data_IF_279190552077
#
_entry.id   IF_279190552077
#
_cell.length_a   1.000
_cell.length_b   1.000
_cell.length_c   1.000
_cell.angle_alpha   90.00
_cell.angle_beta   90.00
_cell.angle_gamma   90.00
#
_symmetry.space_group_name_H-M   'P 1'
#
loop_
_entity.id
_entity.type
_entity.pdbx_description
1 polymer ?
#
# COMPACT_ATOMS: atom_id res chain seq x y z
N UNK A 1 5.37 -27.95 -2.80
CA UNK A 1 3.74 -28.53 -1.97
C UNK A 1 3.02 -27.98 -3.15
N UNK A 2 2.36 -28.86 -4.21
CA UNK A 2 1.13 -28.15 -4.48
C UNK A 2 0.53 -27.52 -3.79
N UNK A 3 -0.41 -26.34 -4.38
CA UNK A 3 -0.90 -25.47 -3.56
C UNK A 3 -2.37 -25.76 -3.48
N UNK A 4 -3.63 -25.45 -2.85
CA UNK A 4 -4.78 -26.00 -3.30
C UNK A 4 -4.85 -25.64 -4.60
N UNK A 5 -5.45 -26.87 -5.34
CA UNK A 5 -6.42 -26.21 -6.72
C UNK A 5 -7.61 -25.52 -6.73
N UNK A 6 -8.34 -24.68 -6.95
CA UNK A 6 -9.81 -23.87 -7.13
C UNK A 6 -9.91 -23.89 -8.39
N UNK A 7 -11.29 -23.76 -8.88
CA UNK A 7 -11.72 -23.26 -9.88
C UNK A 7 -12.39 -22.25 -10.00
N UNK A 8 -12.53 -21.04 -10.68
CA UNK A 8 -13.32 -20.27 -10.37
C UNK A 8 -14.40 -19.79 -11.55
N UNK A 9 -14.92 -19.88 -10.41
CA UNK A 9 -16.79 -19.54 -11.06
C UNK A 9 -17.20 -18.32 -11.32
N UNK A 10 -17.23 -17.54 -10.77
CA UNK A 10 -17.95 -16.44 -10.26
C UNK A 10 -16.80 -15.03 -10.05
N UNK A 11 -16.84 -14.13 -10.96
CA UNK A 11 -16.37 -12.77 -10.35
C UNK A 11 -16.94 -11.56 -10.74
N UNK A 12 -17.02 -11.14 -9.42
CA UNK A 12 -17.72 -9.95 -9.64
C UNK A 12 -17.09 -8.42 -8.80
N UNK A 13 -17.29 -7.45 -9.81
CA UNK A 13 -16.58 -5.91 -9.44
C UNK A 13 -17.05 -5.46 -8.98
N UNK A 14 -17.15 -4.49 -8.36
CA UNK A 14 -17.84 -3.58 -7.62
C UNK A 14 -16.68 -2.07 -6.70
N UNK A 15 -17.29 -1.25 -6.40
CA UNK A 15 -16.82 0.18 -6.25
C UNK A 15 -17.86 1.17 -5.12
N UNK A 16 -17.04 1.72 -4.53
CA UNK A 16 -17.61 2.51 -3.54
C UNK A 16 -16.96 3.92 -3.23
N UNK A 17 -17.36 5.39 -3.74
CA UNK A 17 -16.86 6.03 -3.57
C UNK A 17 -15.96 6.76 -2.21
N UNK A 18 -14.84 7.15 -2.28
CA UNK A 18 -14.38 7.31 -0.90
C UNK A 18 -14.30 9.39 -0.58
N UNK A 19 -14.62 10.03 0.28
CA UNK A 19 -14.27 11.33 0.74
C UNK A 19 -13.11 11.43 1.43
N UNK A 20 -12.12 11.64 1.17
CA UNK A 20 -11.34 12.21 2.28
C UNK A 20 -11.82 13.43 3.27
N UNK A 21 -11.33 13.37 4.50
CA UNK A 21 -11.53 14.89 5.49
C UNK A 21 -10.52 15.51 5.18
N UNK A 22 -9.19 15.06 4.78
CA UNK A 22 -8.47 16.35 4.47
C UNK A 22 -7.85 15.85 2.64
N UNK A 23 -7.45 16.83 2.40
CA UNK A 23 -6.81 16.65 1.04
C UNK A 23 -5.21 15.78 1.27
N UNK A 24 -5.37 14.81 0.43
CA UNK A 24 -3.98 14.50 0.46
C UNK A 24 -2.94 14.75 -0.65
N UNK A 25 -1.95 15.51 -0.85
CA UNK A 25 -0.94 16.09 -1.55
C UNK A 25 0.25 14.88 -1.51
N UNK A 26 0.56 14.70 -2.95
CA UNK A 26 2.04 14.03 -2.88
C UNK A 26 2.25 14.06 -4.83
N UNK A 27 3.31 14.50 -4.89
CA UNK A 27 3.97 14.84 -6.04
C UNK A 27 3.21 16.28 -6.69
N UNK A 28 2.83 16.13 -7.60
CA UNK A 28 1.61 17.18 -8.29
C UNK A 28 -0.10 16.97 -8.16
N UNK A 29 0.09 15.76 -7.40
CA UNK A 29 -1.69 15.11 -7.49
C UNK A 29 -1.74 15.71 -6.10
N UNK A 30 -3.21 16.30 -6.17
CA UNK A 30 -4.50 16.45 -4.74
C UNK A 30 -5.79 15.86 -5.18
N UNK A 31 -5.93 14.68 -4.52
CA UNK A 31 -6.80 13.23 -3.81
C UNK A 31 -7.82 14.15 -2.62
N UNK A 32 -9.19 14.50 -3.01
CA UNK A 32 -10.30 14.51 -1.94
C UNK A 32 -11.34 14.29 -2.05
N UNK A 33 -11.00 12.83 -3.06
CA UNK A 33 -12.40 11.76 -3.79
C UNK A 33 -11.68 10.95 -4.36
N UNK A 34 -11.93 9.83 -4.38
CA UNK A 34 -11.55 8.51 -5.34
C UNK A 34 -12.58 7.32 -4.95
N UNK A 35 -12.99 6.37 -5.96
CA UNK A 35 -13.45 5.03 -5.88
C UNK A 35 -12.52 4.33 -4.80
N UNK A 36 -13.03 3.25 -4.41
CA UNK A 36 -12.41 2.61 -3.67
C UNK A 36 -12.77 1.18 -4.85
N UNK A 37 -12.11 0.45 -5.34
CA UNK A 37 -12.17 -1.11 -5.99
C UNK A 37 -12.47 -2.66 -4.84
N UNK A 38 -13.60 -3.23 -5.04
CA UNK A 38 -14.00 -4.46 -4.14
C UNK A 38 -14.13 -5.23 -5.38
N UNK A 39 -13.52 -6.73 -4.17
CA UNK A 39 -13.61 -7.89 -5.83
C UNK A 39 -14.41 -8.68 -4.98
N UNK A 40 -15.12 -9.70 -5.77
CA UNK A 40 -15.68 -11.05 -4.99
C UNK A 40 -15.70 -11.89 -6.02
N UNK A 41 -15.08 -12.81 -5.63
CA UNK A 41 -14.78 -13.82 -6.47
C UNK A 41 -15.53 -15.75 -5.67
N UNK A 42 -16.10 -16.04 -6.21
CA UNK A 42 -16.68 -17.50 -5.97
C UNK A 42 -15.71 -18.93 -6.99
N UNK A 43 -15.19 -18.81 -5.75
CA UNK A 43 -14.43 -20.44 -6.36
C UNK A 43 -14.62 -21.86 -5.61
N UNK A 44 -14.55 -22.77 -6.49
CA UNK A 44 -14.89 -23.98 -6.29
C UNK A 44 -13.58 -25.45 -5.61
N UNK A 45 -13.25 -26.13 -4.87
CA UNK A 45 -12.28 -26.79 -4.20
C UNK A 45 -12.97 -27.94 -4.10
N UNK A 46 -12.98 -29.18 -4.37
CA UNK A 46 -13.61 -30.25 -4.11
C UNK A 46 -15.21 -30.88 -4.26
N UNK A 47 -15.92 -29.58 -4.98
CA UNK A 47 -16.81 -29.57 -5.07
C UNK A 47 -17.95 -28.78 -4.49
N UNK A 48 -17.26 -27.62 -3.38
CA UNK A 48 -17.83 -27.41 -2.63
C UNK A 48 -17.06 -25.86 -3.12
N UNK A 49 -18.21 -24.96 -2.86
CA UNK A 49 -18.09 -23.47 -2.94
C UNK A 49 -17.59 -22.39 -1.86
N UNK A 50 -16.65 -21.28 -2.34
CA UNK A 50 -15.90 -20.85 -1.12
C UNK A 50 -15.61 -19.39 -1.76
N UNK A 51 -16.12 -18.46 -1.15
CA UNK A 51 -16.13 -16.77 -1.29
C UNK A 51 -14.27 -16.20 -0.86
N UNK A 52 -13.82 -15.74 -1.51
CA UNK A 52 -12.74 -14.37 -1.36
C UNK A 52 -13.35 -13.36 -1.71
N UNK A 53 -12.19 -12.61 -1.35
CA UNK A 53 -12.80 -11.02 -1.30
C UNK A 53 -11.41 -10.12 -1.14
N UNK A 54 -11.12 -8.93 -1.52
CA UNK A 54 -10.05 -7.70 -1.52
C UNK A 54 -11.06 -6.66 -1.77
N UNK A 55 -9.95 -5.84 -1.52
CA UNK A 55 -10.53 -3.97 -1.56
C UNK A 55 -9.27 -3.29 -2.12
N UNK A 56 -9.02 -2.32 -2.89
CA UNK A 56 -8.28 -1.51 -2.97
C UNK A 56 -8.41 0.42 -3.32
N UNK A 57 -7.94 1.10 -2.96
CA UNK A 57 -8.13 2.32 -2.96
C UNK A 57 -7.60 2.75 -4.77
N UNK A 58 -8.51 3.00 -5.67
CA UNK A 58 -8.26 3.84 -7.33
C UNK A 58 -7.65 5.15 -7.20
N UNK A 59 -6.56 4.88 -6.30
CA UNK A 59 -5.86 6.31 -6.09
C UNK A 59 -5.20 7.03 -7.49
N UNK A 60 -5.68 8.23 -8.03
CA UNK A 60 -5.49 8.92 -9.31
C UNK A 60 -4.00 8.98 -9.33
N UNK A 61 -3.13 9.13 -10.79
CA UNK A 61 -2.22 9.92 -10.90
C UNK A 61 -0.79 9.20 -9.66
N UNK A 62 -0.77 7.99 -9.11
CA UNK A 62 0.37 7.23 -8.95
C UNK A 62 0.17 6.03 -9.93
N UNK A 63 -1.15 5.24 -10.27
CA UNK A 63 -0.59 4.48 -11.48
C UNK A 63 -0.20 5.16 -12.53
N UNK A 64 -0.62 5.95 -13.29
CA UNK A 64 -0.34 6.73 -14.85
C UNK A 64 -0.16 8.21 -13.83
N UNK A 65 0.96 9.37 -14.04
CA UNK A 65 1.19 10.71 -14.15
C UNK A 65 0.54 11.71 -15.26
N UNK A 66 -0.06 10.56 -16.28
CA UNK A 66 0.01 11.31 -17.17
C UNK A 66 -0.54 12.99 -17.24
N UNK A 67 0.02 14.20 -17.30
CA UNK A 67 -0.99 15.46 -16.83
C UNK A 67 -2.24 15.64 -18.07
N UNK A 68 -2.12 14.47 -19.42
CA UNK A 68 -3.21 15.09 -20.41
C UNK A 68 -4.23 13.78 -19.59
N UNK A 69 -4.48 13.29 -18.65
CA UNK A 69 -5.37 12.44 -18.54
C UNK A 69 -5.76 13.11 -17.05
N UNK A 70 -7.65 13.05 -17.22
CA UNK A 70 -8.33 13.41 -16.05
C UNK A 70 -8.16 12.54 -14.89
N UNK A 71 -8.48 12.37 -13.38
CA UNK A 71 -8.55 11.71 -12.19
C UNK A 71 -10.05 10.83 -12.98
N UNK A 72 -10.88 11.00 -13.70
CA UNK A 72 -12.14 10.01 -14.21
C UNK A 72 -11.27 9.10 -14.61
N UNK A 73 -10.06 9.52 -15.97
CA UNK A 73 -10.23 8.81 -16.68
C UNK A 73 -8.62 7.76 -16.06
N UNK A 74 -8.24 8.76 -15.03
CA UNK A 74 -7.08 7.28 -14.28
C UNK A 74 -7.96 6.21 -13.57
N UNK A 75 -8.90 6.77 -13.14
CA UNK A 75 -10.12 5.68 -12.64
C UNK A 75 -10.35 4.31 -13.57
N UNK A 76 -10.89 5.08 -14.80
CA UNK A 76 -11.79 4.31 -15.93
C UNK A 76 -10.21 3.30 -16.56
N UNK A 77 -8.96 4.01 -16.21
CA UNK A 77 -7.71 2.54 -16.79
C UNK A 77 -7.47 1.46 -15.76
N UNK A 78 -8.12 1.97 -13.86
CA UNK A 78 -8.07 0.50 -13.28
C UNK A 78 -9.13 -0.14 -13.15
N UNK A 79 -10.43 0.55 -13.83
CA UNK A 79 -11.70 -0.19 -13.74
C UNK A 79 -11.36 -1.14 -15.28
N UNK A 80 -10.54 -0.67 -16.17
CA UNK A 80 -10.13 -1.59 -17.65
C UNK A 80 -9.62 -2.53 -17.59
N UNK A 81 -8.45 -2.39 -16.01
CA UNK A 81 -7.43 -3.49 -15.87
C UNK A 81 -8.40 -4.31 -14.96
N UNK A 82 -8.80 -3.93 -14.19
CA UNK A 82 -9.82 -5.27 -13.68
C UNK A 82 -10.82 -6.19 -14.26
N UNK A 83 -11.31 -5.35 -15.27
CA UNK A 83 -12.54 -5.95 -16.71
C UNK A 83 -11.37 -7.37 -17.41
N UNK A 84 -10.30 -6.77 -17.72
CA UNK A 84 -9.53 -7.65 -18.50
C UNK A 84 -8.96 -8.53 -17.40
N UNK A 85 -8.71 -8.30 -16.08
CA UNK A 85 -7.97 -9.53 -15.32
C UNK A 85 -9.72 -10.55 -14.98
N UNK A 86 -10.88 -9.78 -14.79
CA UNK A 86 -11.73 -10.90 -14.54
C UNK A 86 -11.76 -11.53 -15.43
N UNK A 87 -11.85 -11.22 -16.72
CA UNK A 87 -12.34 -11.50 -17.93
C UNK A 87 -11.02 -12.98 -18.51
N UNK A 88 -9.94 -12.68 -18.17
CA UNK A 88 -8.68 -13.41 -18.15
C UNK A 88 -8.98 -14.97 -17.20
N UNK A 89 -9.71 -14.10 -16.05
CA UNK A 89 -9.58 -15.61 -14.95
C UNK A 89 -10.58 -16.43 -15.42
N UNK A 90 -11.36 -16.36 -15.67
CA UNK A 90 -13.11 -16.71 -15.43
C UNK A 90 -13.07 -17.84 -16.91
N UNK A 91 -11.82 -17.17 -18.46
CA UNK A 91 -11.77 -18.11 -19.70
C UNK A 91 -10.69 -18.92 -19.42
N UNK A 92 -10.14 -19.24 -18.22
CA UNK A 92 -9.30 -20.39 -18.04
C UNK A 92 -9.54 -21.64 -17.85
N UNK A 93 -11.20 -21.47 -16.95
CA UNK A 93 -12.13 -22.45 -16.69
C UNK A 93 -11.44 -24.21 -16.06
N UNK A 94 -10.08 -23.89 -15.58
CA UNK A 94 -9.20 -25.03 -15.23
C UNK A 94 -8.96 -24.97 -13.62
N UNK A 95 -9.37 -26.19 -12.82
CA UNK A 95 -8.79 -26.07 -11.24
C UNK A 95 -7.26 -25.65 -11.26
N UNK A 96 -7.03 -24.60 -10.67
CA UNK A 96 -5.31 -24.66 -10.43
C UNK A 96 -4.98 -23.71 -8.98
N UNK A 97 -3.60 -24.25 -8.76
CA UNK A 97 -3.57 -22.66 -7.69
C UNK A 97 -3.35 -21.59 -7.61
N UNK A 98 -3.58 -20.96 -6.28
CA UNK A 98 -4.10 -19.81 -6.52
C UNK A 98 -2.40 -18.65 -7.24
N UNK A 99 -1.35 -19.36 -6.91
CA UNK A 99 -0.04 -18.79 -7.84
C UNK A 99 -0.37 -19.20 -9.23
N UNK A 100 -0.65 -20.57 -9.68
CA UNK A 100 -0.92 -20.74 -10.90
C UNK A 100 -1.97 -19.91 -11.48
N UNK A 101 -3.18 -19.20 -10.72
CA UNK A 101 -3.99 -18.12 -12.10
C UNK A 101 -2.96 -17.24 -12.19
N UNK A 102 -2.19 -16.68 -11.05
CA UNK A 102 -2.02 -15.24 -11.54
C UNK A 102 -0.92 -15.24 -12.07
N UNK A 103 -0.05 -16.59 -12.48
CA UNK A 103 1.08 -16.63 -13.67
C UNK A 103 0.33 -16.70 -14.74
N UNK A 104 -0.62 -17.46 -15.22
CA UNK A 104 -1.18 -17.52 -16.36
C UNK A 104 -2.35 -16.25 -16.40
N UNK A 105 -3.70 -16.05 -16.16
CA UNK A 105 -4.38 -15.15 -16.12
C UNK A 105 -4.16 -13.98 -16.40
N UNK A 106 -3.08 -13.61 -15.26
CA UNK A 106 -3.15 -12.68 -14.64
C UNK A 106 -1.93 -12.04 -15.42
N UNK A 107 -0.96 -12.57 -15.50
CA UNK A 107 -0.17 -12.18 -16.82
C UNK A 107 -0.52 -11.86 -18.23
N UNK A 108 -1.42 -12.72 -18.62
CA UNK A 108 -2.18 -12.36 -19.74
C UNK A 108 -3.09 -11.14 -19.78
N UNK A 109 -3.82 -10.45 -18.68
CA UNK A 109 -4.76 -9.44 -18.63
C UNK A 109 -3.56 -8.37 -18.76
N UNK A 110 -2.51 -8.39 -17.69
CA UNK A 110 -1.45 -7.61 -17.79
C UNK A 110 -1.28 -7.21 -19.39
N UNK A 111 -0.61 -7.84 -20.24
CA UNK A 111 -0.38 -8.42 -21.81
C UNK A 111 -1.65 -7.39 -22.30
N UNK A 112 -2.99 -8.06 -22.20
CA UNK A 112 -4.22 -7.44 -22.93
C UNK A 112 -4.20 -5.82 -22.57
N UNK A 113 -4.39 -5.62 -21.09
CA UNK A 113 -4.14 -3.76 -21.03
C UNK A 113 -3.21 -2.87 -21.37
N UNK A 114 -1.91 -3.41 -21.69
CA UNK A 114 -1.08 -2.94 -21.76
C UNK A 114 -0.90 -2.37 -23.59
N UNK A 115 -1.46 -4.07 -24.31
CA UNK A 115 -1.73 -3.21 -25.88
C UNK A 115 -2.67 -2.77 -26.34
N UNK A 116 -3.75 -2.08 -25.06
CA UNK A 116 -4.49 -1.32 -24.72
C UNK A 116 -3.90 -0.04 -24.40
N UNK A 117 -2.63 0.02 -24.90
CA UNK A 117 -2.15 1.74 -24.29
C UNK A 117 -2.22 1.84 -22.52
N UNK A 118 -2.70 1.38 -21.15
CA UNK A 118 -2.28 1.39 -20.19
C UNK A 118 -0.92 1.47 -19.61
N UNK A 119 -0.67 1.91 -18.88
CA UNK A 119 0.71 2.00 -18.28
C UNK A 119 1.04 0.77 -17.63
N UNK A 120 1.75 0.20 -17.27
CA UNK A 120 2.14 -1.59 -16.71
C UNK A 120 1.49 -1.17 -15.42
N UNK A 121 2.16 -0.11 -14.28
CA UNK A 121 1.35 -0.10 -13.18
C UNK A 121 0.05 -0.14 -13.46
N UNK A 122 -0.53 0.74 -14.20
CA UNK A 122 -2.14 0.36 -13.76
C UNK A 122 -2.71 -0.55 -14.44
N UNK A 123 -2.33 -1.25 -15.37
CA UNK A 123 -2.42 -2.93 -15.54
C UNK A 123 -2.07 -3.75 -14.73
N UNK A 124 -1.49 -3.93 -13.80
CA UNK A 124 -1.43 -4.61 -12.75
C UNK A 124 -2.51 -4.82 -11.85
N UNK A 125 -2.92 -3.20 -11.71
CA UNK A 125 -3.87 -3.26 -10.29
C UNK A 125 -5.17 -4.28 -10.51
N UNK A 126 -5.96 -4.54 -11.95
CA UNK A 126 -6.46 -5.78 -11.83
C UNK A 126 -6.23 -6.90 -11.42
N UNK A 127 -5.17 -7.67 -11.79
CA UNK A 127 -4.69 -8.66 -11.63
C UNK A 127 -4.10 -8.97 -10.23
N UNK A 128 -3.42 -8.03 -9.08
CA UNK A 128 -2.91 -7.91 -7.84
C UNK A 128 -4.70 -7.57 -6.90
N UNK A 129 -5.35 -7.01 -7.44
CA UNK A 129 -7.01 -7.57 -6.99
C UNK A 129 -7.50 -8.72 -6.79
N UNK A 130 -7.46 -9.46 -7.92
CA UNK A 130 -8.16 -10.57 -8.32
C UNK A 130 -7.03 -11.94 -7.57
N UNK A 131 -5.76 -11.53 -7.30
CA UNK A 131 -5.09 -12.30 -6.98
C UNK A 131 -5.02 -12.06 -5.28
N UNK A 132 -5.13 -11.40 -4.68
CA UNK A 132 -5.95 -11.19 -3.37
C UNK A 132 -7.36 -12.14 -2.86
N UNK A 133 -8.19 -11.75 -3.81
CA UNK A 133 -9.65 -12.63 -3.78
C UNK A 133 -9.13 -14.05 -3.78
N UNK A 134 -8.48 -14.37 -4.71
CA UNK A 134 -7.84 -16.05 -4.88
C UNK A 134 -7.64 -16.44 -4.23
N UNK A 135 -6.09 -15.53 -3.40
CA UNK A 135 -5.84 -16.28 -2.47
C UNK A 135 -6.62 -16.45 -0.90
N UNK A 136 -7.44 -15.40 -0.80
CA UNK A 136 -8.33 -15.29 0.09
C UNK A 136 -9.23 -17.10 0.51
N UNK A 137 -10.20 -17.06 -0.76
CA UNK A 137 -10.75 -18.23 -1.05
C UNK A 137 -9.98 -19.28 -0.94
N UNK A 138 -8.61 -18.97 -1.66
CA UNK A 138 -7.73 -20.76 -1.03
C UNK A 138 -7.51 -20.63 0.19
N UNK A 139 -6.94 -20.07 0.88
CA UNK A 139 -7.10 -20.11 2.52
C UNK A 139 -8.59 -20.40 3.24
N UNK A 140 -9.32 -19.52 2.50
CA UNK A 140 -10.69 -20.25 3.19
C UNK A 140 -10.94 -21.39 3.04
N UNK A 141 -10.92 -22.39 2.32
CA UNK A 141 -10.80 -23.65 1.47
C UNK A 141 -10.13 -24.49 2.33
N UNK A 142 -9.18 -23.97 2.36
CA UNK A 142 -7.72 -24.78 3.41
C UNK A 142 -8.22 -24.64 4.82
N UNK A 143 -8.85 -23.71 5.19
CA UNK A 143 -9.14 -23.50 7.08
C UNK A 143 -7.84 -22.71 7.42
N UNK A 144 -7.12 -22.12 6.86
CA UNK A 144 -5.72 -21.59 7.32
C UNK A 144 -6.06 -20.34 7.19
N UNK A 145 -5.30 -19.58 8.15
CA UNK A 145 -5.10 -17.90 8.25
C UNK A 145 -3.81 -18.08 7.07
N UNK A 146 -3.64 -16.41 6.97
CA UNK A 146 -2.85 -15.98 5.97
C UNK A 146 -1.63 -16.49 5.96
N UNK A 147 -1.05 -16.51 7.41
CA UNK A 147 0.29 -17.00 7.73
C UNK A 147 0.63 -18.55 7.56
N UNK A 148 -0.42 -19.18 8.43
CA UNK A 148 -0.20 -20.05 8.60
C UNK A 148 -0.37 -21.26 7.30
N UNK A 149 -1.29 -20.56 6.19
CA UNK A 149 -1.95 -21.04 5.00
C UNK A 149 -0.35 -20.64 3.72
N UNK A 150 0.28 -19.87 4.45
CA UNK A 150 1.53 -19.78 3.47
C UNK A 150 2.63 -20.69 3.91
N UNK A 151 2.91 -20.75 4.96
CA UNK A 151 3.28 -22.08 5.78
C UNK A 151 3.68 -23.43 5.08
N UNK A 152 1.93 -23.50 4.83
CA UNK A 152 1.65 -25.09 4.44
C UNK A 152 1.41 -24.81 2.95
N UNK A 153 2.11 -23.70 2.08
CA UNK A 153 1.82 -23.81 0.45
C UNK A 153 0.80 -23.98 -0.23
N UNK A 154 -0.49 -23.22 1.11
CA UNK A 154 -2.07 -23.57 0.77
C UNK A 154 -2.24 -22.27 -0.77
N UNK A 155 -1.61 -21.54 -1.17
CA UNK A 155 -1.51 -21.02 -2.35
C UNK A 155 -0.39 -21.21 -3.51
N UNK A 156 0.51 -22.11 -3.55
CA UNK A 156 1.31 -23.10 -4.49
C UNK A 156 2.28 -22.42 -4.86
N UNK A 157 2.99 -21.00 -4.05
CA UNK A 157 4.12 -20.38 -4.50
C UNK A 157 5.01 -20.64 -4.37
N UNK A 158 6.34 -20.47 -5.24
CA UNK A 158 7.62 -21.53 -4.51
C UNK A 158 8.82 -20.34 -3.79
N UNK A 159 7.93 -19.53 -3.07
CA UNK A 159 8.91 -18.87 -1.88
C UNK A 159 8.49 -18.51 -0.61
N UNK A 160 7.02 -19.18 -0.06
CA UNK A 160 6.25 -18.92 0.97
C UNK A 160 6.89 -19.77 2.04
N UNK A 161 7.44 -21.08 1.20
CA UNK A 161 7.97 -22.40 2.06
C UNK A 161 9.98 -21.91 2.44
N UNK A 162 10.32 -20.72 1.82
CA UNK A 162 11.26 -20.62 1.77
C UNK A 162 11.79 -19.01 3.06
N UNK A 163 10.95 -18.74 3.08
CA UNK A 163 10.46 -17.32 3.72
C UNK A 163 10.50 -17.83 5.21
N UNK A 164 11.14 -16.90 6.02
CA UNK A 164 11.16 -16.71 7.20
C UNK A 164 9.65 -15.69 7.46
N UNK A 165 8.64 -16.48 7.66
CA UNK A 165 7.59 -15.83 7.98
C UNK A 165 7.06 -15.19 9.02
N UNK A 166 6.61 -14.08 9.84
CA UNK A 166 6.02 -13.37 11.09
C UNK A 166 4.85 -13.92 11.13
N UNK A 167 4.34 -14.07 12.33
CA UNK A 167 2.89 -14.15 12.77
C UNK A 167 3.02 -12.68 13.66
N UNK A 168 2.80 -11.53 13.35
CA UNK A 168 3.12 -10.19 13.85
C UNK A 168 1.77 -9.92 14.91
N UNK A 169 1.97 -9.79 16.16
CA UNK A 169 0.95 -9.28 16.79
C UNK A 169 0.79 -7.80 16.88
N UNK A 170 1.80 -7.07 16.43
CA UNK A 170 2.07 -5.76 15.96
C UNK A 170 2.89 -5.15 15.20
N UNK A 171 2.22 -3.81 14.79
CA UNK A 171 3.43 -2.93 13.59
C UNK A 171 3.32 -1.65 14.03
N UNK A 172 4.68 -1.04 13.38
CA UNK A 172 4.77 0.28 13.87
C UNK A 172 4.04 0.98 12.80
N UNK A 173 2.88 2.18 12.82
CA UNK A 173 2.58 3.28 11.96
C UNK A 173 3.10 3.96 11.73
N UNK A 174 3.36 4.04 10.22
CA UNK A 174 4.56 5.51 9.68
C UNK A 174 3.63 6.55 9.74
N UNK A 175 3.38 7.63 9.74
CA UNK A 175 2.54 8.56 9.41
C UNK A 175 2.76 9.29 8.65
N UNK A 176 1.99 9.29 7.20
CA UNK A 176 2.66 10.32 6.11
C UNK A 176 2.21 11.73 6.52
N UNK A 177 3.15 12.49 6.10
CA UNK A 177 3.03 14.15 6.29
C UNK A 177 3.15 14.43 5.03
N UNK A 178 1.90 14.55 4.38
CA UNK A 178 1.61 15.06 3.11
C UNK A 178 1.93 16.71 2.41
N UNK A 179 1.79 16.93 1.46
CA UNK A 179 2.80 18.16 1.14
C UNK A 179 1.41 19.37 1.38
N UNK A 180 0.39 19.11 1.44
CA UNK A 180 -0.78 20.23 1.64
C UNK A 180 -1.20 19.94 3.41
N UNK A 181 -0.32 19.24 4.27
CA UNK A 181 -0.75 19.00 5.41
C UNK A 181 -0.71 19.83 6.63
N UNK A 182 -1.22 20.15 7.15
CA UNK A 182 -1.10 21.60 8.20
C UNK A 182 0.08 21.00 8.97
N UNK A 183 1.08 21.57 9.71
CA UNK A 183 1.84 21.19 11.20
C UNK A 183 1.63 21.60 12.18
N UNK A 184 0.92 22.48 12.30
CA UNK A 184 0.26 22.73 13.53
C UNK A 184 -1.05 23.61 13.90
N UNK A 185 -1.65 23.86 14.79
CA UNK A 185 -2.78 24.85 14.85
C UNK A 185 -2.86 26.04 13.97
N UNK A 186 -1.58 26.29 14.47
CA UNK A 186 -1.28 28.11 13.77
C UNK A 186 -1.20 28.02 11.95
N UNK A 187 -1.33 27.11 11.36
CA UNK A 187 -0.80 27.24 10.00
C UNK A 187 -2.57 27.27 9.39
N UNK A 188 -2.16 28.12 8.54
CA UNK A 188 -3.57 28.42 7.46
C UNK A 188 -4.41 26.72 7.25
N UNK A 189 -5.75 26.81 6.91
CA UNK A 189 -6.63 25.96 7.20
C UNK A 189 -7.91 25.56 8.09
N UNK A 190 -9.11 24.89 7.59
CA UNK A 190 -9.92 24.42 8.65
C UNK A 190 -9.51 22.95 9.11
N UNK A 191 -10.40 22.77 9.97
CA UNK A 191 -11.09 21.68 10.97
C UNK A 191 -11.65 21.13 10.08
N UNK A 192 -11.88 19.85 10.10
CA UNK A 192 -12.74 19.00 9.69
C UNK A 192 -14.12 18.98 10.48
N UNK A 193 -13.47 19.22 12.08
CA UNK A 193 -14.69 19.14 13.15
C UNK A 193 -15.65 17.35 12.88
N UNK A 194 -14.60 16.87 13.17
CA UNK A 194 -15.41 15.29 12.96
C UNK A 194 -14.63 14.64 14.20
N UNK A 195 -13.58 15.29 15.16
CA UNK A 195 -13.21 15.11 16.25
C UNK A 195 -12.00 14.34 15.98
N UNK A 196 -11.23 14.24 15.11
CA UNK A 196 -10.20 13.70 14.62
C UNK A 196 -9.00 14.74 14.35
N UNK A 197 -7.79 14.09 14.63
CA UNK A 197 -6.71 15.07 14.66
C UNK A 197 -6.48 15.76 13.43
N UNK A 198 -6.14 16.76 13.22
CA UNK A 198 -6.26 17.86 11.60
C UNK A 198 -4.76 18.35 11.44
N UNK A 199 -3.91 18.33 12.33
CA UNK A 199 -2.45 18.87 11.90
C UNK A 199 -1.53 17.70 12.73
N UNK A 200 -0.21 17.69 12.18
CA UNK A 200 1.09 17.14 12.40
C UNK A 200 1.23 16.77 14.03
N UNK A 201 1.04 17.92 14.94
CA UNK A 201 1.16 18.09 16.01
C UNK A 201 0.10 16.97 16.76
N UNK A 202 -1.10 17.73 16.79
CA UNK A 202 -1.96 16.77 17.20
C UNK A 202 -2.26 15.30 16.63
N UNK A 203 -1.84 14.87 15.58
CA UNK A 203 -1.87 13.88 15.36
C UNK A 203 -0.68 12.91 16.04
N UNK A 204 0.28 13.41 16.56
CA UNK A 204 1.11 13.07 17.21
C UNK A 204 1.09 12.85 18.48
N UNK A 205 0.34 13.98 19.01
CA UNK A 205 -0.58 13.72 20.56
C UNK A 205 -1.28 12.54 20.53
N UNK A 206 -2.44 12.90 19.97
CA UNK A 206 -3.29 11.82 20.23
C UNK A 206 -3.23 10.05 19.79
N UNK A 207 -2.36 10.11 18.67
CA UNK A 207 -2.11 8.86 18.29
C UNK A 207 -0.29 8.15 19.25
N UNK A 208 0.00 9.01 19.79
CA UNK A 208 1.68 8.84 20.03
C UNK A 208 2.17 8.35 19.18
N UNK A 209 2.55 9.42 17.63
CA UNK A 209 3.49 8.86 16.92
C UNK A 209 4.77 8.97 16.82
N UNK A 210 5.46 7.92 15.95
CA UNK A 210 6.84 8.34 16.34
C UNK A 210 7.76 8.01 15.34
N UNK A 211 7.01 7.38 14.26
CA UNK A 211 7.81 7.39 12.91
C UNK A 211 6.57 7.41 11.83
N UNK A 212 7.70 8.80 10.32
CA UNK A 212 7.02 9.37 9.65
C UNK A 212 7.37 8.87 8.82
N UNK A 213 6.58 9.39 7.42
CA UNK A 213 6.93 9.61 5.99
C UNK A 213 6.66 11.10 5.27
N UNK A 214 7.66 11.94 4.80
CA UNK A 214 7.79 13.34 4.65
C UNK A 214 7.42 13.19 3.17
N UNK A 215 6.37 13.49 2.63
CA UNK A 215 6.48 13.84 1.31
C UNK A 215 7.25 14.71 0.45
N UNK A 216 8.17 14.72 -0.79
CA UNK A 216 8.99 15.56 -0.79
C UNK A 216 8.84 16.39 -2.82
N UNK A 217 8.62 17.77 -2.77
CA UNK A 217 8.20 18.38 -3.91
C UNK A 217 8.82 18.23 -5.16
N UNK A 218 10.35 18.04 -5.08
CA UNK A 218 11.75 18.23 -6.24
C UNK A 218 11.62 19.53 -6.10
N UNK A 219 11.27 21.05 -5.39
CA UNK A 219 11.79 22.24 -5.62
C UNK A 219 12.52 22.16 -4.18
N UNK A 220 14.19 22.14 -4.42
CA UNK A 220 14.81 22.35 -3.28
C UNK A 220 14.52 23.10 -2.01
N UNK A 221 14.52 24.55 -2.03
CA UNK A 221 14.11 25.56 -1.41
C UNK A 221 12.88 25.26 -0.72
N UNK A 222 11.61 25.03 -1.17
CA UNK A 222 10.36 24.71 -0.42
C UNK A 222 10.76 23.23 0.14
N UNK A 223 11.27 22.25 -0.13
CA UNK A 223 11.27 20.96 0.39
C UNK A 223 12.55 21.09 1.60
N UNK A 224 13.42 21.75 1.47
CA UNK A 224 14.08 22.16 2.87
C UNK A 224 13.40 23.11 3.98
N UNK A 225 12.95 24.06 3.80
CA UNK A 225 11.97 24.71 4.64
C UNK A 225 10.86 24.09 5.08
N UNK A 226 9.86 22.93 4.26
CA UNK A 226 9.24 22.07 4.64
C UNK A 226 9.49 21.61 5.90
N UNK A 227 10.71 20.32 5.27
CA UNK A 227 11.60 19.71 6.31
C UNK A 227 11.98 20.07 7.89
N UNK A 228 12.37 21.84 7.51
CA UNK A 228 13.11 22.63 8.89
C UNK A 228 11.96 22.40 9.75
N UNK A 229 10.71 22.88 9.34
CA UNK A 229 9.41 23.22 9.86
C UNK A 229 9.12 21.73 10.46
N UNK A 230 8.87 20.88 9.88
CA UNK A 230 8.71 19.50 10.34
C UNK A 230 9.62 19.23 11.36
N UNK A 231 10.62 19.28 11.21
CA UNK A 231 12.42 18.50 12.19
C UNK A 231 11.66 19.62 13.40
N UNK A 232 11.09 20.80 13.54
CA UNK A 232 11.07 21.50 14.86
C UNK A 232 9.68 21.25 15.81
N UNK A 233 8.42 20.51 14.39
CA UNK A 233 7.34 19.56 15.64
C UNK A 233 7.94 18.39 15.70
N UNK A 234 8.75 17.53 15.28
CA UNK A 234 9.44 16.77 15.64
C UNK A 234 9.87 16.37 16.78
N UNK A 235 10.95 17.91 17.11
CA UNK A 235 11.49 17.68 18.25
C UNK A 235 11.17 18.22 19.47
N UNK A 236 9.63 18.53 19.23
CA UNK A 236 8.86 19.04 20.95
C UNK A 236 8.31 17.48 21.37
N UNK A 237 8.57 16.44 20.41
CA UNK A 237 8.14 15.14 21.14
C UNK A 237 8.57 14.11 21.48
N UNK A 238 10.28 14.51 21.89
CA UNK A 238 10.72 13.85 22.34
C UNK A 238 11.88 12.92 21.52
N UNK A 239 12.81 12.40 21.50
CA UNK A 239 14.20 12.16 20.97
C UNK A 239 13.89 10.56 19.85
N UNK A 240 13.03 9.93 20.04
CA UNK A 240 13.22 8.86 19.71
C UNK A 240 11.54 8.30 18.33
N UNK A 241 12.11 9.80 17.60
CA UNK A 241 11.44 9.56 16.26
C UNK A 241 12.24 9.26 15.16
N UNK A 242 11.56 8.88 13.98
CA UNK A 242 12.08 8.23 12.71
C UNK A 242 11.51 8.63 11.72
N UNK A 243 12.33 9.14 10.34
CA UNK A 243 11.16 9.43 9.33
C UNK A 243 11.75 8.81 8.17
N UNK A 244 11.30 8.50 7.28
CA UNK A 244 11.14 8.09 5.85
C UNK A 244 11.23 9.67 4.54
N UNK A 245 12.13 9.44 3.89
CA UNK A 245 11.48 10.66 2.65
C UNK A 245 11.14 9.93 1.56
N UNK A 246 10.05 10.53 0.84
CA UNK A 246 9.19 10.07 -0.28
C UNK A 246 9.93 11.08 -1.61
N UNK A 247 10.17 10.62 -2.74
CA UNK A 247 10.32 11.55 -3.61
C UNK A 247 9.33 11.62 -4.57
N UNK A 248 8.32 10.73 -4.32
CA UNK A 248 7.07 10.30 -5.50
C UNK A 248 7.23 10.88 -6.88
N UNK A 249 8.55 10.21 -7.66
CA UNK A 249 9.09 10.68 -8.58
C UNK A 249 8.81 11.95 -9.30
N UNK A 250 9.49 12.29 -8.42
CA UNK A 250 9.61 14.46 -8.82
C UNK A 250 11.61 14.83 -9.07
N UNK A 251 11.82 13.70 -8.91
CA UNK A 251 13.30 14.24 -9.53
C UNK A 251 13.75 13.85 -11.01
N UNK A 252 13.63 14.30 -12.07
CA UNK A 252 14.09 14.21 -13.33
C UNK A 252 14.82 13.65 -13.90
N UNK A 253 16.54 13.77 -12.71
CA UNK A 253 17.29 12.92 -13.22
C UNK A 253 18.18 12.81 -12.15
N UNK A 254 19.32 12.55 -12.40
CA UNK A 254 20.43 12.10 -10.79
C UNK A 254 20.96 13.13 -10.73
N UNK A 255 21.08 14.27 -11.35
CA UNK A 255 21.72 15.60 -11.12
C UNK A 255 20.98 16.30 -9.80
N UNK A 256 19.81 16.37 -10.65
CA UNK A 256 18.82 16.93 -9.74
C UNK A 256 18.61 16.40 -8.14
N UNK A 257 18.32 14.97 -8.41
CA UNK A 257 18.39 14.09 -6.85
C UNK A 257 19.97 14.57 -6.59
N UNK A 258 21.23 14.90 -7.03
CA UNK A 258 22.08 14.46 -6.40
C UNK A 258 22.57 16.47 -5.53
N UNK A 259 22.06 16.92 -6.27
CA UNK A 259 22.01 19.01 -5.53
C UNK A 259 21.21 18.42 -4.67
N UNK A 260 19.62 18.21 -4.63
CA UNK A 260 18.65 18.01 -3.45
C UNK A 260 19.26 17.15 -2.51
N UNK A 261 19.88 16.53 -2.46
CA UNK A 261 20.73 15.96 -1.23
C UNK A 261 21.78 16.29 -0.62
N UNK A 262 22.74 16.57 -1.60
CA UNK A 262 23.88 17.54 -1.15
C UNK A 262 23.44 18.97 -0.58
N UNK A 263 22.65 19.92 -0.66
CA UNK A 263 22.01 21.08 -0.08
C UNK A 263 20.94 20.45 1.05
N UNK A 264 20.54 19.63 1.04
CA UNK A 264 19.86 18.65 2.74
C UNK A 264 20.77 18.79 3.83
N UNK A 265 22.16 17.89 3.00
CA UNK A 265 23.33 17.39 4.26
C UNK A 265 24.21 18.47 4.45
N UNK A 266 23.94 19.78 3.64
CA UNK A 266 24.81 21.29 3.84
C UNK A 266 23.74 22.07 5.10
N UNK A 267 22.75 21.58 5.36
CA UNK A 267 21.76 21.98 6.51
C UNK A 267 21.70 21.98 7.73
N UNK A 268 22.60 22.99 8.27
CA UNK A 268 22.46 22.30 9.39
C UNK A 268 21.62 22.33 10.59
N UNK A 269 20.26 23.48 10.16
CA UNK A 269 19.12 22.90 11.02
C UNK A 269 18.50 21.48 10.55
N UNK A 270 19.00 20.46 9.98
CA UNK A 270 17.99 19.43 9.40
C UNK A 270 19.34 18.18 9.65
N UNK A 271 20.60 18.05 10.55
CA UNK A 271 21.50 17.33 10.92
C UNK A 271 20.55 16.24 11.67
N UNK A 272 19.80 16.98 12.73
CA UNK A 272 19.06 15.53 13.16
C UNK A 272 17.64 14.92 12.72
N UNK A 273 17.52 15.45 11.59
CA UNK A 273 16.11 14.44 10.75
C UNK A 273 17.00 14.08 10.19
N UNK A 274 17.91 14.00 9.20
CA UNK A 274 19.18 13.45 8.48
C UNK A 274 19.82 12.03 9.40
N UNK A 275 20.17 12.35 10.64
CA UNK A 275 20.55 11.13 11.36
C UNK A 275 19.48 9.86 11.57
N UNK A 276 17.96 10.28 11.09
CA UNK A 276 16.95 9.77 11.98
C UNK A 276 16.68 9.19 10.52
N UNK A 277 16.49 9.68 9.90
CA UNK A 277 16.25 9.21 8.00
C UNK A 277 16.38 7.94 8.09
N UNK A 278 15.86 7.11 7.60
CA UNK A 278 15.74 5.13 7.65
C UNK A 278 15.67 5.14 6.25
N UNK A 279 15.67 5.65 5.09
CA UNK A 279 15.48 5.35 3.67
C UNK A 279 15.04 6.75 2.91
N UNK A 280 15.50 6.62 1.56
CA UNK A 280 15.06 7.87 0.47
C UNK A 280 13.99 6.67 -0.54
N UNK A 281 12.77 7.19 -0.63
CA UNK A 281 11.64 6.35 -1.91
C UNK A 281 11.74 6.70 -2.61
N UNK A 282 11.40 6.65 -4.18
CA UNK A 282 11.35 6.33 -5.02
C UNK A 282 11.63 8.05 -5.84
N UNK A 283 12.83 8.13 -5.35
CA UNK A 283 13.42 9.90 -5.87
C UNK A 283 12.82 10.38 -7.32
N UNK A 284 13.56 9.39 -8.04
CA UNK A 284 13.79 9.54 -9.52
C UNK A 284 12.21 9.35 -10.13
N UNK A 285 12.11 10.01 -11.19
CA UNK A 285 10.86 9.46 -12.33
C UNK A 285 10.75 8.26 -12.88
N UNK A 286 9.73 7.49 -13.21
CA UNK A 286 9.78 5.93 -13.62
C UNK A 286 10.76 5.53 -14.67
N UNK A 287 10.76 6.54 -15.49
CA UNK A 287 10.88 6.95 -17.31
C UNK A 287 12.74 6.89 -16.60
N UNK A 288 13.24 7.26 -15.66
CA UNK A 288 14.58 7.10 -15.48
C UNK A 288 15.27 6.87 -14.24
N UNK A 289 14.42 6.32 -13.05
CA UNK A 289 14.67 5.48 -12.16
C UNK A 289 15.99 3.88 -12.21
N UNK A 290 15.17 3.10 -13.46
CA UNK A 290 15.80 2.02 -14.01
C UNK A 290 16.71 2.53 -15.23
N UNK A 291 17.14 3.67 -15.18
CA UNK A 291 17.70 4.00 -16.44
C UNK A 291 19.46 4.70 -16.05
N UNK A 292 19.38 5.21 -14.95
CA UNK A 292 20.50 5.93 -14.46
C UNK A 292 20.69 5.29 -13.41
N UNK A 293 22.25 5.74 -12.96
CA UNK A 293 22.98 4.86 -11.62
C UNK A 293 22.84 5.92 -10.82
N UNK A 294 22.38 5.33 -9.52
CA UNK A 294 22.02 6.28 -8.39
C UNK A 294 24.08 6.16 -7.19
N UNK A 295 24.43 5.31 -7.62
CA UNK A 295 25.69 4.56 -6.52
C UNK A 295 26.80 5.90 -6.31
N UNK A 296 26.75 6.57 -7.37
CA UNK A 296 27.95 7.67 -7.10
C UNK A 296 26.99 8.52 -6.35
N UNK A 297 25.91 9.18 -5.89
CA UNK A 297 25.34 10.10 -5.79
C UNK A 297 25.78 10.98 -3.78
N UNK A 298 26.32 9.36 -3.46
CA UNK A 298 26.89 10.18 -2.04
C UNK A 298 25.73 9.93 -0.69
N UNK A 299 24.63 9.24 -1.20
CA UNK A 299 23.30 9.06 -0.20
C UNK A 299 23.58 8.25 0.89
N UNK A 300 23.55 8.97 1.82
CA UNK A 300 24.07 7.90 3.40
C UNK A 300 23.01 7.05 3.64
N UNK A 301 21.81 7.48 3.07
CA UNK A 301 20.38 6.09 3.67
C UNK A 301 20.70 5.26 2.25
N UNK A 302 20.01 3.74 2.34
CA UNK A 302 19.02 3.33 1.67
C UNK A 302 17.97 3.71 0.57
N UNK A 303 17.97 4.05 -0.61
CA UNK A 303 17.53 4.27 -1.78
C UNK A 303 16.56 3.44 -2.12
N UNK A 304 14.91 3.26 -2.14
CA UNK A 304 14.52 2.21 -2.41
C UNK A 304 13.27 2.40 -3.56
N UNK A 305 12.91 1.41 -4.51
CA UNK A 305 11.90 1.42 -5.39
C UNK A 305 10.62 1.64 -5.10
N UNK A 306 9.61 2.23 -5.69
CA UNK A 306 8.23 1.74 -5.35
C UNK A 306 7.51 2.15 -6.93
N UNK A 307 7.32 2.77 -7.51
CA UNK A 307 6.56 3.53 -8.49
C UNK A 307 7.34 2.37 -9.19
N UNK A 308 8.46 2.15 -9.75
CA UNK A 308 8.72 1.99 -10.65
C UNK A 308 9.48 0.37 -10.78
N UNK A 309 8.64 -0.44 -9.50
CA UNK A 309 8.32 -1.76 -9.23
C UNK A 309 6.85 -2.20 -10.28
N UNK A 310 7.24 -2.66 -11.76
CA UNK A 310 5.93 -2.81 -12.51
C UNK A 310 6.27 -3.56 -12.75
N UNK A 311 7.19 -4.58 -12.65
CA UNK A 311 7.51 -5.98 -13.80
C UNK A 311 8.88 -6.57 -12.70
N UNK A 312 8.25 -7.49 -13.10
CA UNK A 312 9.61 -8.96 -12.61
C UNK A 312 10.88 -8.61 -12.26
N UNK A 313 11.53 -8.25 -12.74
CA UNK A 313 13.01 -8.12 -13.00
C UNK A 313 13.59 -6.31 -12.25
N UNK A 314 12.34 -5.44 -11.73
CA UNK A 314 12.29 -4.51 -11.37
C UNK A 314 13.56 -4.22 -9.95
N UNK A 315 13.97 -4.85 -9.26
CA UNK A 315 14.50 -5.21 -8.10
C UNK A 315 15.88 -5.32 -8.23
N UNK A 316 16.44 -6.27 -9.33
CA UNK A 316 17.44 -6.82 -9.99
C UNK A 316 18.12 -5.68 -10.60
N UNK A 317 17.30 -4.86 -11.46
CA UNK A 317 17.99 -3.63 -12.33
C UNK A 317 18.39 -2.55 -11.27
N UNK A 318 17.18 -2.16 -10.43
CA UNK A 318 17.41 -1.68 -9.27
C UNK A 318 18.61 -1.12 -8.48
N UNK A 319 19.21 -3.01 -8.02
CA UNK A 319 20.06 -3.18 -7.02
C UNK A 319 21.53 -2.96 -7.88
N UNK A 320 21.68 -3.35 -8.95
CA UNK A 320 22.42 -3.00 -10.41
C UNK A 320 23.01 -1.77 -10.38
N UNK A 321 21.90 -0.62 -10.29
CA UNK A 321 22.13 1.13 -10.24
C UNK A 321 22.21 1.57 -8.92
N UNK A 322 22.30 0.36 -7.91
CA UNK A 322 22.77 1.61 -6.72
C UNK A 322 21.52 1.50 -5.56
N UNK A 323 20.53 0.86 -6.29
CA UNK A 323 19.09 0.77 -5.24
C UNK A 323 19.59 -0.03 -4.13
N UNK A 324 18.92 -0.02 -2.69
CA UNK A 324 18.97 -0.96 -1.58
C UNK A 324 17.54 -1.74 -1.50
N UNK A 325 16.51 -1.44 -1.91
CA UNK A 325 15.45 -2.08 -1.93
C UNK A 325 14.39 -1.55 -2.46
N UNK A 326 12.74 -2.09 -2.37
CA UNK A 326 11.83 -1.99 -2.82
C UNK A 326 10.64 -2.18 -1.31
N UNK A 327 9.02 -1.17 -2.17
CA UNK A 327 8.24 -1.55 -1.55
C UNK A 327 7.26 -2.78 -1.51
N UNK A 328 6.81 -2.97 -0.40
CA UNK A 328 5.74 -3.74 -0.71
C UNK A 328 4.60 -3.05 -0.73
N UNK A 329 3.31 -3.65 -1.48
CA UNK A 329 2.30 -2.56 -1.58
C UNK A 329 1.34 -3.62 -2.34
N UNK A 330 0.30 -3.80 -1.72
CA UNK A 330 -0.79 -5.60 -2.40
C UNK A 330 -1.04 -4.94 -3.14
N UNK A 331 -1.47 -3.51 -3.78
CA UNK A 331 -1.98 -3.47 -4.97
C UNK A 331 -0.82 -3.44 -6.55
N UNK A 332 -0.12 -3.55 -6.16
CA UNK A 332 1.44 -4.20 -6.64
C UNK A 332 1.70 -5.69 -6.93
N UNK A 333 0.79 -6.33 -6.41
CA UNK A 333 0.29 -7.88 -6.16
C UNK A 333 1.01 -8.58 -5.05
N UNK A 334 0.60 -9.38 -4.53
CA UNK A 334 0.82 -10.19 -3.20
C UNK A 334 1.83 -11.36 -3.60
N UNK A 335 2.10 -11.46 -4.82
CA UNK A 335 3.08 -12.44 -5.54
C UNK A 335 4.75 -11.86 -5.47
N UNK A 336 4.00 -10.87 -6.04
CA UNK A 336 5.24 -9.59 -6.05
C UNK A 336 6.46 -9.48 -4.90
N UNK A 337 5.11 -8.90 -3.68
CA UNK A 337 5.80 -9.23 -2.57
C UNK A 337 6.26 -10.09 -1.78
N UNK A 338 6.12 -11.53 -1.99
CA UNK A 338 6.60 -12.35 -1.48
C UNK A 338 8.10 -13.11 -2.61
N UNK A 339 8.03 -12.50 -3.78
CA UNK A 339 9.35 -12.81 -4.60
C UNK A 339 10.29 -11.63 -4.24
N UNK A 340 9.69 -10.58 -3.78
CA UNK A 340 10.70 -9.39 -3.69
C UNK A 340 11.60 -9.83 -1.78
N UNK A 341 10.10 -10.20 -1.08
CA UNK A 341 11.07 -10.74 0.15
C UNK A 341 11.48 -11.48 0.37
N UNK A 342 11.70 -12.62 -0.70
CA UNK A 342 12.07 -14.08 -0.97
C UNK A 342 13.69 -13.56 -1.24
N UNK A 343 13.94 -12.66 -2.29
CA UNK A 343 15.28 -11.99 -2.83
C UNK A 343 16.07 -11.34 -1.65
N UNK A 344 15.31 -10.12 -0.96
CA UNK A 344 15.99 -9.61 0.34
C UNK A 344 16.73 -10.37 1.40
N UNK A 345 15.64 -11.54 1.51
CA UNK A 345 16.24 -12.29 2.56
C UNK A 345 17.46 -12.86 2.56
N UNK A 346 17.74 -12.85 1.46
CA UNK A 346 19.15 -13.20 0.61
C UNK A 346 20.54 -12.73 1.14
N UNK A 347 20.69 -11.07 1.18
CA UNK A 347 21.33 -10.45 1.29
C UNK A 347 20.79 -8.89 2.60
N UNK A 348 21.60 -9.37 3.26
CA UNK A 348 21.06 -8.28 4.81
C UNK A 348 21.47 -6.79 4.28
N UNK A 349 21.71 -6.76 3.63
CA UNK A 349 21.70 -5.26 3.10
C UNK A 349 20.70 -4.11 2.59
N UNK A 350 19.90 -5.29 1.84
CA UNK A 350 19.08 -4.84 1.24
C UNK A 350 17.55 -4.77 2.32
N UNK A 351 16.81 -4.11 1.95
CA UNK A 351 15.49 -3.87 2.64
C UNK A 351 14.13 -3.96 1.70
N UNK A 352 13.14 -4.58 2.53
CA UNK A 352 11.63 -4.45 2.23
C UNK A 352 11.18 -3.44 2.77
N UNK A 353 10.22 -2.14 2.38
CA UNK A 353 9.44 -0.97 3.13
C UNK A 353 7.79 -1.65 2.92
N UNK A 354 7.15 -1.59 3.89
CA UNK A 354 5.79 -1.31 3.68
C UNK A 354 4.91 0.00 3.29
N UNK A 355 4.47 0.72 2.11
CA UNK A 355 4.19 1.72 1.73
C UNK A 355 2.51 1.46 1.64
N UNK A 356 1.81 1.96 1.50
CA UNK A 356 0.18 2.63 1.64
C UNK A 356 -0.22 3.26 0.10
N UNK A 357 -1.67 2.73 -0.48
CA UNK A 357 -2.13 3.17 -1.04
C UNK A 357 -3.60 4.53 -0.59
N UNK A 358 -3.19 4.90 0.66
CA UNK A 358 -4.40 5.28 1.36
C UNK A 358 -5.54 3.97 2.03
N UNK A 359 -4.76 2.93 2.38
CA UNK A 359 -6.03 2.34 2.37
C UNK A 359 -6.91 2.04 3.21
N UNK A 360 -8.27 1.86 2.81
CA UNK A 360 -9.44 2.34 3.28
C UNK A 360 -9.46 0.97 4.74
N UNK A 361 -9.88 1.49 5.75
CA UNK A 361 -10.77 0.72 7.04
C UNK A 361 -11.32 -0.66 6.45
N UNK A 362 -11.41 -2.05 6.42
CA UNK A 362 -12.07 -3.57 6.13
C UNK A 362 -10.55 -3.81 5.44
N UNK A 363 -11.12 -4.53 4.60
CA UNK A 363 -10.10 -5.73 3.67
C UNK A 363 -8.79 -4.85 2.96
N UNK A 364 -9.18 -3.56 2.87
CA UNK A 364 -7.98 -2.79 2.18
C UNK A 364 -6.71 -2.63 3.09
N UNK A 365 -7.03 -2.00 4.13
CA UNK A 365 -6.13 -2.00 5.21
C UNK A 365 -5.39 -3.58 6.31
N UNK A 366 -6.75 -4.43 6.06
CA UNK A 366 -6.11 -5.60 6.54
C UNK A 366 -5.33 -6.27 6.12
N UNK A 367 -5.62 -6.70 4.61
CA UNK A 367 -4.69 -7.45 4.05
C UNK A 367 -3.36 -6.83 3.94
N UNK A 368 -3.34 -5.77 3.21
CA UNK A 368 -1.91 -5.10 2.94
C UNK A 368 -1.29 -4.86 4.35
N UNK A 369 -1.39 -4.78 5.39
CA UNK A 369 -0.59 -4.41 6.64
C UNK A 369 -0.22 -6.13 7.50
N UNK A 370 -1.41 -6.80 6.83
CA UNK A 370 -1.08 -8.11 7.47
C UNK A 370 -0.15 -8.95 6.57
N UNK A 371 -0.20 -8.59 5.05
CA UNK A 371 0.73 -9.06 4.28
C UNK A 371 2.19 -8.33 4.27
N UNK A 372 2.37 -7.10 4.47
CA UNK A 372 3.80 -6.64 4.85
C UNK A 372 4.53 -6.75 6.56
N UNK A 373 3.48 -7.22 7.51
CA UNK A 373 4.14 -7.55 8.52
C UNK A 373 4.54 -8.65 8.46
N UNK A 374 3.93 -9.84 7.97
CA UNK A 374 4.13 -11.09 7.92
C UNK A 374 5.36 -11.54 7.25
N UNK A 375 5.60 -10.37 6.34
CA UNK A 375 7.32 -10.72 5.36
C UNK A 375 8.20 -10.16 6.42
N UNK A 376 8.24 -9.35 7.71
CA UNK A 376 9.22 -8.75 8.66
C UNK A 376 9.63 -7.53 8.67
N UNK A 377 8.37 -6.65 7.72
CA UNK A 377 8.47 -5.44 7.68
C UNK A 377 7.67 -4.60 8.87
N UNK A 378 9.00 -4.10 9.76
CA UNK A 378 8.81 -3.63 11.06
C UNK A 378 7.81 -2.05 11.56
N UNK A 379 7.59 -1.03 10.22
CA UNK A 379 7.03 0.21 10.13
C UNK A 379 6.21 0.16 8.89
N UNK A 380 5.24 0.26 8.81
CA UNK A 380 4.38 0.42 7.58
C UNK A 380 3.62 2.04 7.49
N UNK A 381 3.81 2.18 6.41
CA UNK A 381 2.72 3.25 6.17
C UNK A 381 1.07 3.09 6.05
N UNK A 382 0.84 4.29 7.00
CA UNK A 382 -0.60 4.03 6.57
C UNK A 382 -1.46 5.21 6.70
N UNK A 383 -2.17 5.56 6.24
CA UNK A 383 -2.93 6.96 5.77
C UNK A 383 -4.17 7.19 5.80
N UNK A 384 -4.96 5.58 6.05
CA UNK A 384 -6.37 5.98 6.00
C UNK A 384 -7.08 6.33 7.46
N UNK A 385 -5.91 6.77 8.81
CA UNK A 385 -6.29 6.81 10.00
C UNK A 385 -6.47 8.44 9.84
N UNK A 386 -6.12 9.30 9.07
CA UNK A 386 -5.46 10.53 9.20
C UNK A 386 -6.62 11.19 7.91
N UNK A 387 -6.72 10.44 6.77
CA UNK A 387 -7.32 11.43 5.54
C UNK A 387 -8.71 10.66 5.39
N UNK A 388 -8.75 9.53 6.10
CA UNK A 388 -10.61 9.21 5.93
C UNK A 388 -11.03 8.79 7.70
N UNK A 389 -12.98 9.47 7.42
CA UNK A 389 -12.81 8.86 8.88
C UNK A 389 -13.54 7.60 9.05
N UNK A 390 -13.04 7.00 9.03
CA UNK A 390 -13.19 5.35 9.31
C UNK A 390 -13.12 5.05 8.06
N UNK A 391 -14.65 3.97 8.47
CA UNK A 391 -15.52 3.59 6.81
C UNK A 391 -15.91 4.20 6.30
N UNK A 392 -16.04 5.80 5.97
CA UNK A 392 -16.12 6.42 5.09
C UNK A 392 -17.69 6.47 4.68
N UNK A 393 -18.26 6.46 3.73
CA UNK A 393 -19.77 5.71 2.91
C UNK A 393 -19.91 4.53 3.18
N UNK A 394 -19.12 3.23 4.04
CA UNK A 394 -19.99 2.38 4.31
C UNK A 394 -21.20 1.99 5.15
N UNK A 395 -22.36 1.59 4.68
CA UNK A 395 -23.21 1.13 5.83
C UNK A 395 -22.69 0.47 7.12
N UNK A 396 -23.60 1.48 8.51
CA UNK A 396 -23.38 1.30 10.12
C UNK A 396 -23.25 -0.04 9.76
N UNK A 397 -23.82 -0.65 9.22
CA UNK A 397 -24.00 -2.44 10.26
C UNK A 397 -22.97 -2.98 9.28
N UNK A 398 -22.50 -2.51 7.95
CA UNK A 398 -20.69 -2.88 7.48
C UNK A 398 -19.87 -2.73 8.27
N UNK A 399 -19.94 -1.17 8.78
CA UNK A 399 -18.72 -0.99 9.61
C UNK A 399 -18.82 -1.97 11.33
N UNK A 400 -19.67 -1.59 11.98
CA UNK A 400 -19.90 -2.70 13.02
C UNK A 400 -19.74 -4.28 12.54
N UNK A 401 -19.74 -4.27 11.89
CA UNK A 401 -19.38 -6.11 11.47
C UNK A 401 -17.90 -6.55 11.54
N UNK A 402 -16.92 -5.26 10.63
CA UNK A 402 -15.51 -5.20 10.71
C UNK A 402 -15.63 -5.00 12.38
N UNK A 403 -15.73 -3.97 12.93
CA UNK A 403 -15.06 -4.00 14.52
C UNK A 403 -15.80 -5.13 15.49
N UNK A 404 -16.65 -6.06 15.14
CA UNK A 404 -17.10 -6.91 16.03
C UNK A 404 -16.11 -8.01 15.89
N UNK A 405 -15.59 -8.43 14.10
CA UNK A 405 -14.91 -9.18 14.12
C UNK A 405 -13.21 -8.83 14.28
N UNK A 406 -12.90 -8.02 14.19
CA UNK A 406 -11.46 -7.20 14.39
C UNK A 406 -11.25 -6.15 15.29
N UNK A 407 -11.67 -6.78 16.88
CA UNK A 407 -12.02 -5.40 17.69
C UNK A 407 -10.45 -5.04 18.35
N UNK A 408 -9.66 -5.70 18.12
CA UNK A 408 -8.05 -5.36 18.10
C UNK A 408 -7.83 -4.22 17.43
N UNK A 409 -7.74 -4.45 16.41
CA UNK A 409 -7.55 -3.15 15.32
C UNK A 409 -8.81 -1.64 14.77
N UNK A 410 -9.73 -1.78 15.63
CA UNK A 410 -10.88 -0.88 15.55
C UNK A 410 -11.81 -0.74 17.09
N UNK A 411 -11.90 0.67 16.91
CA UNK A 411 -12.35 1.19 18.57
C UNK A 411 -14.03 1.86 17.45
N UNK A 412 -14.52 2.25 18.73
CA UNK A 412 -15.95 2.99 18.61
C UNK A 412 -16.26 3.57 19.23
N UNK A 413 -15.53 3.95 20.17
CA UNK A 413 -15.77 4.99 21.31
C UNK A 413 -16.68 6.23 21.25
N UNK A 414 -16.39 6.42 19.62
CA UNK A 414 -16.20 7.94 19.30
C UNK A 414 -17.87 7.51 18.65
N UNK A 415 -18.33 6.01 18.71
CA UNK A 415 -19.99 5.92 17.51
C UNK A 415 -19.79 5.37 16.37
N UNK A 416 -19.04 5.52 15.79
CA UNK A 416 -18.27 5.48 14.57
C UNK A 416 -16.99 4.58 14.45
N UNK A 417 -16.93 3.14 14.36
CA UNK A 417 -15.76 2.30 13.89
C UNK A 417 -14.38 2.82 13.01
N UNK A 418 -13.57 3.51 13.61
CA UNK A 418 -12.17 4.04 12.65
C UNK A 418 -10.95 3.09 13.42
N UNK A 419 -10.13 3.18 12.59
CA UNK A 419 -8.64 2.36 12.63
C UNK A 419 -7.80 2.63 14.13
N UNK A 420 -7.82 2.19 15.22
CA UNK A 420 -7.32 2.23 16.53
C UNK A 420 -5.57 2.60 16.50
N UNK A 421 -4.86 3.42 16.68
CA UNK A 421 -3.43 3.60 16.32
C UNK A 421 -3.29 4.01 18.08
N UNK A 422 -2.34 3.49 18.95
CA UNK A 422 -1.99 3.31 20.08
C UNK A 422 -0.49 3.18 20.52
N UNK A 423 -0.34 4.29 20.69
CA UNK A 423 1.44 4.55 20.91
C UNK A 423 2.22 4.24 19.65
N UNK A 424 1.72 4.95 18.67
CA UNK A 424 1.96 4.52 17.00
C UNK A 424 2.03 3.47 16.62
N UNK A 425 1.05 2.61 17.01
CA UNK A 425 1.04 0.97 16.41
C UNK A 425 -0.11 0.66 16.09
N UNK A 426 -0.17 -0.06 15.03
CA UNK A 426 -1.52 -0.94 15.24
C UNK A 426 -1.44 -2.67 15.88
N UNK A 427 -2.45 -2.80 16.13
CA UNK A 427 -2.67 -4.10 16.85
C UNK A 427 -3.08 -5.43 15.78
N UNK A 428 -2.52 -6.69 15.59
CA UNK A 428 -2.91 -6.99 14.39
C UNK A 428 -3.54 -8.80 15.20
N UNK A 429 -3.58 -8.73 16.35
CA UNK A 429 -4.17 -10.03 16.55
C UNK A 429 -5.35 -10.83 16.65
N UNK A 430 -6.14 -9.95 15.83
CA UNK A 430 -7.81 -10.32 15.39
C UNK A 430 -7.52 -10.24 13.84
N UNK A 431 -6.50 -10.14 13.14
CA UNK A 431 -6.06 -10.30 11.70
C UNK A 431 -5.83 -11.82 11.59
N UNK A 432 -5.58 -12.52 11.99
CA UNK A 432 -5.04 -13.99 12.44
C UNK A 432 -6.33 -15.09 12.14
N UNK A 433 -6.94 -14.77 11.71
CA UNK A 433 -8.10 -15.62 11.38
C UNK A 433 -8.35 -16.28 9.96
N UNK A 434 -8.96 -17.43 9.65
CA UNK A 434 -9.53 -17.72 8.46
C UNK A 434 -9.49 -17.29 7.43
N UNK A 435 -8.86 -17.38 6.36
CA UNK A 435 -8.75 -16.51 5.07
C UNK A 435 -7.93 -15.22 5.08
N UNK A 436 -7.92 -14.18 4.03
CA UNK A 436 -6.71 -13.76 3.99
C UNK A 436 -7.11 -11.91 4.85
N UNK A 437 -6.71 -12.30 6.35
CA UNK A 437 -6.66 -10.77 7.38
C UNK A 437 -8.51 -11.00 7.72
N UNK A 438 -9.13 -10.90 6.94
CA UNK A 438 -10.52 -10.73 7.39
C UNK A 438 -11.92 -11.99 7.90
N UNK A 439 -12.13 -11.98 9.01
CA UNK A 439 -13.40 -12.93 9.17
C UNK A 439 -14.80 -11.79 9.08
N UNK A 440 -14.99 -10.83 8.69
CA UNK A 440 -15.53 -9.94 7.94
C UNK A 440 -15.78 -9.46 6.37
N UNK A 441 -16.49 -9.19 6.09
CA UNK A 441 -16.82 -8.96 4.54
C UNK A 441 -17.64 -7.85 4.06
N UNK A 442 -17.63 -7.22 3.01
CA UNK A 442 -18.34 -5.90 2.52
C UNK A 442 -19.78 -5.96 2.53
N UNK A 443 -20.70 -4.84 2.69
CA UNK A 443 -22.16 -5.89 2.39
C UNK A 443 -21.89 -5.34 0.49
N UNK A 444 -22.02 -6.41 0.20
CA UNK A 444 -22.20 -6.34 -1.48
C UNK A 444 -23.49 -5.28 -2.14
N UNK A 445 -24.61 -5.93 -1.53
CA UNK A 445 -25.37 -4.98 -2.15
C UNK A 445 -25.48 -3.68 -2.22
N UNK A 446 -24.39 -3.07 -1.06
CA UNK A 446 -24.41 -1.74 -1.17
C UNK A 446 -23.59 -1.26 -1.79
N UNK A 447 -22.56 -1.67 -2.89
CA UNK A 447 -21.82 -1.45 -3.95
C UNK A 447 -22.49 -1.13 -4.91
N UNK A 448 -21.78 0.04 -5.84
CA UNK A 448 -21.80 -0.07 -7.37
C UNK A 448 -21.07 -1.34 -8.04
N UNK A 449 -21.81 -2.13 -9.25
CA UNK A 449 -20.73 -2.93 -9.82
C UNK A 449 -20.03 -2.11 -10.79
N UNK A 450 -19.17 -2.44 -11.54
CA UNK A 450 -18.22 -2.29 -12.44
C UNK A 450 -18.39 -3.14 -13.88
N UNK A 451 -19.30 -2.76 -14.27
CA UNK A 451 -19.38 -3.17 -15.64
C UNK A 451 -18.52 -3.36 -16.91
#
# INVERSE_FOLDING_TARGET
MSGVDLRIREVHLFQRHVTLRLPFRFGAATVTQCPQAFVQVHAEVDGRSFEGASAELMVPKWFDKSPALTHEQNFEQLRESLRNARDGLLASGTAMSSFAHSQTAGEAAVAVSVSRGLPRLAAQFGPALLDKAVADAALRAAGQSWVDGLRAGVLGDPWSGQLKLVRPTQVVLRHTVGLADRLTDSDPGTDPQDGLPATLQAAIEHHGLHHFKLKLCGQIDADLERLIRIAEVLQRVGSDWRVTLDGNETFSDTASLGRFWQTLHNTPALAALLQRTLLLEQPLARAVALQESIATLGIGVPVILDESDDHASALEEGLALGYRGISSKACKGIYRSLANAHRIAQDPRLLLSGEDLTCQAGLAVQQDTLLAASLGVQHIERNGHHYVDGFGSAPADEAMAFFEAHPSLYDNASGRPHLTVRNGRLDLLSLHVTGFASAAMPQWRSLQPIH
#
